data_IF_868489341692
#
_entry.id   IF_868489341692
#
_cell.length_a   1.000
_cell.length_b   1.000
_cell.length_c   1.000
_cell.angle_alpha   90.00
_cell.angle_beta   90.00
_cell.angle_gamma   90.00
#
_symmetry.space_group_name_H-M   'P 1'
#
loop_
_entity.id
_entity.type
_entity.pdbx_description
1 polymer ?
#
# COMPACT_ATOMS: atom_id res chain seq x y z
N UNK A 1 -9.86 18.96 3.34
CA UNK A 1 -8.44 18.40 3.09
C UNK A 1 -8.33 17.64 1.75
N UNK A 2 -7.57 17.12 0.76
CA UNK A 2 -7.52 16.61 -0.52
C UNK A 2 -7.33 15.26 0.09
N UNK A 3 -8.11 14.17 -0.38
CA UNK A 3 -7.52 13.03 0.17
C UNK A 3 -6.67 12.06 -0.87
N UNK A 4 -4.98 12.41 -0.30
CA UNK A 4 -4.07 11.14 -0.75
C UNK A 4 -3.58 10.00 -0.32
N UNK A 5 -3.20 9.57 -1.30
CA UNK A 5 -2.54 8.27 -1.00
C UNK A 5 -2.25 7.20 -2.44
N UNK A 6 -1.78 6.24 -2.14
CA UNK A 6 -1.26 5.37 -3.63
C UNK A 6 -2.52 5.34 -4.97
N UNK A 7 -1.77 5.81 -5.93
CA UNK A 7 -2.48 5.21 -7.19
C UNK A 7 -1.62 3.79 -7.71
N UNK A 8 -2.41 2.75 -8.32
CA UNK A 8 -2.09 1.65 -9.02
C UNK A 8 -2.37 1.54 -10.51
N UNK A 9 -2.18 1.24 -11.29
CA UNK A 9 -2.29 1.35 -12.69
C UNK A 9 -1.75 -0.11 -13.20
N UNK A 10 -2.81 -1.15 -13.48
CA UNK A 10 -2.77 -2.64 -14.07
C UNK A 10 -2.53 -2.93 -15.28
N UNK A 11 -3.09 -2.19 -15.85
CA UNK A 11 -3.14 -1.94 -17.40
C UNK A 11 -1.71 -1.91 -18.16
N UNK A 12 -0.59 -0.81 -17.19
CA UNK A 12 0.56 -0.59 -17.22
C UNK A 12 1.63 -1.01 -16.57
N UNK A 13 1.28 -1.96 -15.37
CA UNK A 13 2.54 -2.55 -15.08
C UNK A 13 2.56 -3.98 -15.22
N UNK A 14 4.01 -3.83 -15.70
CA UNK A 14 4.56 -4.93 -16.39
C UNK A 14 5.68 -5.89 -15.43
N UNK A 15 5.44 -5.61 -13.93
CA UNK A 15 6.10 -6.91 -12.96
C UNK A 15 7.36 -6.75 -12.70
N UNK A 16 7.90 -5.55 -12.90
CA UNK A 16 9.52 -6.15 -12.74
C UNK A 16 10.06 -5.83 -11.98
N UNK A 17 9.22 -5.78 -10.95
CA UNK A 17 9.76 -5.72 -9.21
C UNK A 17 10.87 -4.50 -8.73
N UNK A 18 10.75 -3.40 -9.74
CA UNK A 18 11.74 -2.65 -9.19
C UNK A 18 11.27 -1.34 -8.29
N UNK A 19 9.54 -1.49 -7.67
CA UNK A 19 9.50 -0.82 -6.72
C UNK A 19 9.47 -1.43 -5.62
N UNK A 20 9.68 -2.94 -5.67
CA UNK A 20 9.80 -3.35 -4.39
C UNK A 20 11.37 -3.27 -4.00
N UNK A 21 12.26 -3.54 -5.11
CA UNK A 21 14.02 -3.41 -4.71
C UNK A 21 14.01 -2.02 -4.44
N UNK A 22 13.90 -0.93 -4.64
CA UNK A 22 13.87 0.20 -4.76
C UNK A 22 13.21 0.74 -3.24
N UNK A 23 12.16 0.09 -2.55
CA UNK A 23 11.93 0.25 -1.28
C UNK A 23 12.32 -0.63 -0.75
N UNK A 24 13.02 -1.66 -0.23
CA UNK A 24 13.90 -2.18 0.40
C UNK A 24 15.17 -1.59 0.40
N UNK A 25 15.93 -1.40 -0.59
CA UNK A 25 17.16 -0.35 -0.41
C UNK A 25 16.91 0.70 0.45
N UNK A 26 15.92 1.84 0.10
CA UNK A 26 15.37 2.83 0.50
C UNK A 26 15.15 2.33 2.29
N UNK A 27 14.81 1.75 2.26
CA UNK A 27 14.51 1.23 4.12
C UNK A 27 15.34 0.50 5.20
N UNK A 28 16.66 0.09 3.64
CA UNK A 28 17.78 -1.29 4.44
C UNK A 28 16.89 -2.21 5.40
N UNK A 29 16.01 -2.74 4.23
CA UNK A 29 14.94 -3.72 4.96
C UNK A 29 15.86 -5.47 4.92
N UNK A 30 15.78 -6.08 5.73
CA UNK A 30 16.53 -7.03 6.03
C UNK A 30 16.11 -8.35 5.08
N UNK A 31 17.00 -9.35 4.20
CA UNK A 31 16.08 -10.54 3.71
C UNK A 31 14.97 -10.73 4.48
N UNK A 32 13.95 -11.33 3.46
CA UNK A 32 12.73 -11.51 3.59
C UNK A 32 11.77 -10.50 4.23
N UNK A 33 12.09 -8.93 4.30
CA UNK A 33 11.67 -8.44 4.89
C UNK A 33 10.93 -7.07 3.60
N UNK A 34 9.58 -6.98 3.46
CA UNK A 34 9.13 -6.08 2.77
C UNK A 34 8.06 -5.37 2.89
N UNK A 35 8.08 -3.90 2.90
CA UNK A 35 6.62 -2.96 2.82
C UNK A 35 6.08 -2.84 1.78
N UNK A 36 6.87 -3.33 0.64
CA UNK A 36 6.14 -3.39 -0.37
C UNK A 36 6.24 -4.45 -1.28
N UNK A 37 5.36 -5.34 -1.85
CA UNK A 37 5.55 -6.34 -2.68
C UNK A 37 5.37 -6.26 -3.86
N UNK A 38 5.19 -7.01 -5.09
CA UNK A 38 4.24 -7.41 -6.20
C UNK A 38 4.25 -8.78 -6.01
N UNK A 39 3.45 -8.82 -6.50
CA UNK A 39 2.95 -10.68 -7.37
C UNK A 39 1.80 -10.16 -8.68
N UNK A 40 2.51 -11.73 -9.07
CA UNK A 40 1.63 -12.02 -10.49
C UNK A 40 0.71 -12.61 -10.05
N UNK A 41 -0.40 -12.25 -10.48
CA UNK A 41 -1.88 -13.01 -10.04
C UNK A 41 -2.81 -13.69 -10.82
N UNK A 42 -2.80 -14.95 -10.97
CA UNK A 42 -3.91 -15.56 -11.76
C UNK A 42 -5.43 -14.78 -11.55
N UNK A 43 -6.21 -13.92 -12.11
CA UNK A 43 -7.29 -13.58 -11.59
C UNK A 43 -8.49 -14.43 -12.81
N UNK A 44 -9.63 -14.87 -12.15
CA UNK A 44 -10.78 -14.53 -12.79
C UNK A 44 -11.33 -13.68 -13.65
N UNK A 45 -11.52 -13.55 -14.92
CA UNK A 45 -12.21 -12.97 -15.78
C UNK A 45 -13.49 -13.36 -16.31
N UNK A 46 -14.55 -12.78 -16.86
CA UNK A 46 -15.54 -12.51 -17.72
C UNK A 46 -15.16 -14.05 -19.11
N UNK A 47 -14.07 -13.78 -19.67
CA UNK A 47 -13.99 -14.28 -21.02
C UNK A 47 -12.54 -15.48 -20.37
N UNK A 48 -12.40 -15.81 -19.20
CA UNK A 48 -11.26 -17.01 -18.34
C UNK A 48 -10.04 -16.02 -17.92
N UNK A 49 -9.28 -16.79 -17.38
CA UNK A 49 -8.17 -16.31 -16.95
C UNK A 49 -7.49 -14.96 -16.90
N UNK A 50 -7.35 -14.39 -16.05
CA UNK A 50 -6.79 -12.78 -16.36
C UNK A 50 -5.32 -12.84 -15.47
N UNK A 51 -4.40 -12.76 -16.44
CA UNK A 51 -2.60 -12.72 -15.74
C UNK A 51 -2.46 -11.09 -15.61
N UNK A 52 -2.67 -10.83 -14.41
CA UNK A 52 -2.23 -9.63 -13.87
C UNK A 52 -1.37 -9.62 -13.05
N UNK A 53 -0.23 -7.93 -12.76
CA UNK A 53 0.39 -7.54 -11.59
C UNK A 53 -0.26 -7.24 -11.00
N UNK A 54 0.29 -7.49 -9.55
CA UNK A 54 -0.46 -5.89 -8.48
C UNK A 54 0.64 -5.54 -7.32
N UNK A 55 1.32 -4.49 -7.18
CA UNK A 55 2.39 -3.92 -6.22
C UNK A 55 1.66 -3.21 -5.05
N UNK A 56 1.07 -3.92 -3.84
CA UNK A 56 0.80 -3.24 -2.79
C UNK A 56 1.76 -3.12 -1.31
N UNK A 57 1.73 -1.95 -0.75
CA UNK A 57 1.96 -1.65 0.26
C UNK A 57 0.87 -1.72 1.66
N UNK A 58 1.88 -0.91 2.85
CA UNK A 58 0.69 -0.21 4.05
C UNK A 58 -0.51 0.20 2.98
N UNK A 59 -1.49 0.46 3.19
CA UNK A 59 -2.82 1.37 2.54
C UNK A 59 -3.14 2.69 3.19
N UNK A 60 -2.05 2.83 4.52
CA UNK A 60 -2.64 3.93 5.40
C UNK A 60 -3.98 4.67 5.77
N UNK A 61 -4.81 3.35 5.92
CA UNK A 61 -6.21 3.38 6.20
C UNK A 61 -6.96 4.55 6.61
N UNK A 62 -7.66 5.33 6.33
CA UNK A 62 -8.54 6.24 6.85
C UNK A 62 -8.94 5.64 7.87
N UNK A 63 -9.62 4.61 8.52
CA UNK A 63 -10.15 3.96 9.24
C UNK A 63 -8.81 2.63 10.18
N UNK A 64 -8.18 3.24 10.57
CA UNK A 64 -6.72 2.29 10.73
C UNK A 64 -6.83 0.96 12.33
N UNK A 65 -7.30 0.25 11.42
CA UNK A 65 -7.78 -0.78 12.99
C UNK A 65 -6.31 -1.24 13.76
N UNK A 66 -4.63 -1.17 12.82
CA UNK A 66 -3.83 -1.04 13.73
C UNK A 66 -3.20 -0.35 15.04
N UNK A 67 -4.45 0.98 14.45
CA UNK A 67 -4.00 2.26 15.43
C UNK A 67 -4.93 1.84 16.54
N UNK A 68 -6.24 1.67 16.10
CA UNK A 68 -6.77 1.33 17.09
C UNK A 68 -6.47 -0.35 18.17
N UNK A 69 -5.74 -1.06 17.51
CA UNK A 69 -4.90 -2.10 18.49
C UNK A 69 -4.27 -1.76 19.12
N UNK A 70 -3.13 -0.79 19.04
CA UNK A 70 -2.22 -0.38 19.51
C UNK A 70 -2.69 0.17 20.89
N UNK A 71 -2.05 -0.65 22.30
CA UNK A 71 -2.38 -0.37 23.41
C UNK A 71 -1.27 0.93 23.96
N UNK A 72 -0.23 0.82 23.50
CA UNK A 72 0.80 1.96 23.48
C UNK A 72 0.71 3.22 23.15
N UNK A 73 0.19 3.65 21.90
CA UNK A 73 0.17 4.79 21.01
C UNK A 73 1.15 5.04 20.21
N UNK A 74 2.16 3.22 19.89
CA UNK A 74 3.29 3.41 18.94
C UNK A 74 2.67 3.95 17.57
N UNK A 75 1.18 2.97 17.35
CA UNK A 75 0.53 2.95 15.78
C UNK A 75 -0.48 4.68 16.03
N UNK A 76 0.06 5.49 15.17
CA UNK A 76 -0.66 6.89 15.05
C UNK A 76 -1.46 7.08 13.69
N UNK A 77 -1.86 8.36 13.62
CA UNK A 77 -2.38 8.84 11.98
C UNK A 77 -1.74 10.26 12.26
N UNK A 78 -0.63 10.25 11.24
CA UNK A 78 0.41 11.78 11.35
C UNK A 78 -1.07 12.95 10.47
N UNK A 79 -0.64 14.12 10.34
CA UNK A 79 -1.60 15.25 10.01
C UNK A 79 -2.02 15.01 8.53
N UNK A 80 -1.00 14.54 8.13
CA UNK A 80 -1.44 14.42 6.37
C UNK A 80 -1.82 12.89 6.27
N UNK A 81 -2.64 12.53 7.12
CA UNK A 81 -3.07 11.14 7.09
C UNK A 81 -2.44 9.87 6.97
N UNK A 82 -1.01 9.70 7.14
CA UNK A 82 -0.18 8.85 6.93
C UNK A 82 -0.10 7.97 8.26
N UNK A 83 -1.02 7.10 8.46
CA UNK A 83 -0.30 6.27 9.58
C UNK A 83 1.16 5.47 9.51
N UNK A 84 1.48 5.54 10.70
CA UNK A 84 2.73 5.70 10.99
C UNK A 84 3.35 5.05 12.09
N UNK A 85 4.37 4.35 12.49
CA UNK A 85 4.98 4.16 13.80
C UNK A 85 5.86 4.27 14.83
N UNK A 86 5.97 4.64 15.88
CA UNK A 86 7.10 5.19 16.69
C UNK A 86 7.12 3.96 17.46
N UNK A 87 8.53 3.97 17.42
CA UNK A 87 9.52 2.61 17.44
C UNK A 87 9.52 2.78 19.65
N UNK A 88 9.69 3.86 19.81
CA UNK A 88 9.91 3.90 21.45
C UNK A 88 8.93 3.62 22.19
N UNK A 89 7.65 4.02 21.68
CA UNK A 89 6.45 3.34 22.24
C UNK A 89 6.24 1.94 22.20
N UNK A 90 6.81 1.52 21.04
CA UNK A 90 6.09 -0.21 20.73
C UNK A 90 6.90 -1.25 21.89
N UNK A 91 5.85 -2.04 22.18
CA UNK A 91 6.30 -3.05 23.16
C UNK A 91 6.28 -4.30 22.52
N UNK A 92 6.38 -4.48 21.18
CA UNK A 92 6.21 -5.78 20.20
C UNK A 92 5.13 -6.53 20.78
N UNK A 93 4.14 -5.76 20.73
CA UNK A 93 3.23 -7.47 21.26
C UNK A 93 2.07 -7.46 19.98
N UNK A 94 2.31 -6.79 19.46
CA UNK A 94 1.67 -7.70 17.64
C UNK A 94 0.22 -7.36 17.15
N UNK A 95 -0.08 -6.91 18.53
CA UNK A 95 -1.91 -6.33 17.90
C UNK A 95 -1.89 -5.80 17.00
N UNK A 96 -1.16 -4.74 15.96
CA UNK A 96 -1.03 -4.28 14.67
C UNK A 96 -0.76 -4.95 13.98
N UNK A 97 0.43 -6.08 13.90
CA UNK A 97 0.53 -7.24 12.76
C UNK A 97 -0.30 -8.36 12.78
N UNK A 98 -1.21 -8.52 13.66
CA UNK A 98 -2.30 -9.77 13.40
C UNK A 98 -3.93 -8.70 13.12
N UNK A 99 -3.99 -7.67 13.35
CA UNK A 99 -5.11 -7.19 13.17
C UNK A 99 -5.21 -6.58 11.83
N UNK A 100 -4.24 -6.19 10.77
CA UNK A 100 -4.06 -6.11 9.84
C UNK A 100 -4.58 -6.50 8.52
N UNK A 101 -5.46 -6.08 8.16
CA UNK A 101 -6.38 -7.21 7.01
C UNK A 101 -5.23 -7.30 5.89
N UNK A 102 -4.60 -6.36 5.75
CA UNK A 102 -3.75 -6.62 4.30
C UNK A 102 -2.56 -6.64 4.31
N UNK A 103 -1.77 -7.85 5.87
CA UNK A 103 -0.88 -8.16 6.06
C UNK A 103 0.14 -7.07 5.56
N UNK A 104 0.39 -5.92 5.58
CA UNK A 104 0.79 -4.56 5.78
C UNK A 104 2.10 -4.46 6.65
N UNK A 105 2.05 -5.19 8.01
CA UNK A 105 2.53 -4.78 8.77
C UNK A 105 3.66 -6.10 9.35
N UNK A 106 4.80 -5.93 10.07
CA UNK A 106 5.51 -7.04 10.35
C UNK A 106 6.26 -6.89 11.64
N UNK A 107 6.99 -7.94 11.67
CA UNK A 107 8.23 -7.58 12.79
C UNK A 107 9.42 -7.43 12.19
N UNK A 108 10.15 -6.96 12.74
CA UNK A 108 11.57 -6.27 11.95
C UNK A 108 12.42 -7.33 12.77
N UNK A 109 13.56 -7.78 11.88
CA UNK A 109 14.19 -8.66 12.18
C UNK A 109 15.56 -8.20 12.81
N UNK A 110 15.80 -6.95 12.90
CA UNK A 110 16.93 -6.03 13.86
C UNK A 110 16.69 -5.83 14.89
N UNK A 111 15.02 -5.04 15.02
CA UNK A 111 14.78 -4.52 16.33
C UNK A 111 14.13 -5.36 17.21
N UNK A 112 13.14 -6.25 16.61
CA UNK A 112 12.10 -7.07 17.38
C UNK A 112 10.88 -6.31 17.32
N UNK A 113 10.78 -4.93 16.78
CA UNK A 113 9.86 -4.14 16.56
C UNK A 113 8.97 -3.99 15.65
N UNK A 114 7.42 -3.74 15.83
CA UNK A 114 6.68 -3.73 14.48
C UNK A 114 7.21 -2.45 13.45
N UNK A 115 7.02 -2.68 12.24
CA UNK A 115 7.22 -2.18 11.12
C UNK A 115 6.32 -2.42 10.19
N UNK A 116 6.52 -1.52 8.80
CA UNK A 116 5.59 -0.87 7.94
C UNK A 116 5.85 -0.33 6.96
N UNK A 117 5.61 0.09 5.69
CA UNK A 117 5.97 1.70 5.15
C UNK A 117 4.80 2.74 5.85
N UNK A 118 5.58 3.64 5.48
CA UNK A 118 5.54 5.03 6.15
C UNK A 118 5.17 6.11 5.23
N UNK A 119 4.85 5.51 3.73
CA UNK A 119 4.88 6.52 2.68
C UNK A 119 5.76 7.14 2.31
N UNK A 120 6.79 7.14 3.11
CA UNK A 120 8.33 7.84 2.86
C UNK A 120 8.02 8.94 2.92
N UNK A 121 7.48 8.97 4.29
CA UNK A 121 6.85 10.54 5.00
C UNK A 121 8.08 11.59 4.71
N UNK A 122 9.08 11.35 5.04
CA UNK A 122 10.48 12.35 5.15
C UNK A 122 10.89 12.79 3.95
N UNK A 123 10.33 12.08 2.43
CA UNK A 123 11.19 12.31 1.20
C UNK A 123 9.87 12.94 0.58
N UNK A 124 8.17 12.94 1.29
CA UNK A 124 7.03 13.55 0.78
C UNK A 124 7.17 15.19 1.43
N UNK A 125 7.62 15.28 2.65
CA UNK A 125 7.76 16.81 3.52
C UNK A 125 9.09 17.17 2.60
N UNK A 126 9.77 17.14 1.91
CA UNK A 126 10.88 17.38 1.06
C UNK A 126 10.26 17.77 -1.03
N UNK A 127 8.93 17.10 -0.62
CA UNK A 127 8.41 17.18 -1.83
C UNK A 127 8.94 16.70 -2.90
N UNK A 128 9.64 15.19 -2.44
CA UNK A 128 9.73 14.57 -3.29
C UNK A 128 8.87 12.96 -3.48
N UNK A 129 8.53 12.23 -4.87
CA UNK A 129 7.48 10.89 -4.40
C UNK A 129 8.13 9.91 -3.82
N UNK A 130 7.23 9.03 -3.50
CA UNK A 130 8.23 8.19 -2.62
C UNK A 130 8.89 7.40 -3.52
N UNK A 131 9.59 6.36 -2.39
CA UNK A 131 10.95 6.34 -3.46
C UNK A 131 10.26 4.71 -4.46
N UNK A 132 9.24 4.13 -4.40
CA UNK A 132 8.87 3.10 -5.11
C UNK A 132 7.84 3.48 -6.19
N UNK A 133 7.53 4.60 -6.37
CA UNK A 133 6.91 5.80 -7.07
C UNK A 133 7.68 5.93 -8.16
N UNK A 134 9.09 6.53 -7.71
CA UNK A 134 9.94 7.04 -8.25
C UNK A 134 10.61 5.91 -9.39
N UNK A 135 10.87 4.44 -8.87
CA UNK A 135 11.71 3.52 -9.25
C UNK A 135 10.77 2.78 -10.33
N UNK A 136 9.55 3.38 -10.45
CA UNK A 136 8.23 2.91 -11.48
C UNK A 136 8.56 3.28 -12.69
N UNK A 137 9.10 2.29 -13.90
CA UNK A 137 9.81 2.81 -15.27
C UNK A 137 8.37 3.12 -16.03
N UNK A 138 7.02 2.56 -15.93
CA UNK A 138 6.04 2.36 -16.46
C UNK A 138 4.86 3.37 -15.71
N UNK A 139 5.59 4.06 -14.80
CA UNK A 139 4.32 5.19 -13.89
C UNK A 139 3.33 4.77 -13.48
N UNK A 140 3.11 3.27 -13.79
CA UNK A 140 2.05 2.37 -13.02
C UNK A 140 1.60 2.86 -11.55
N UNK A 141 3.05 2.59 -11.05
CA UNK A 141 2.68 3.38 -9.15
C UNK A 141 3.10 4.79 -9.01
N UNK A 142 1.99 5.44 -8.77
CA UNK A 142 1.96 6.78 -8.37
C UNK A 142 1.72 7.29 -7.02
N UNK A 143 2.01 8.02 -6.16
CA UNK A 143 1.62 8.73 -5.02
C UNK A 143 1.04 9.87 -5.01
N UNK A 144 -0.33 10.56 -4.74
CA UNK A 144 -0.76 11.92 -4.82
C UNK A 144 -2.55 11.92 -4.72
N UNK A 145 -3.18 13.05 -5.05
CA UNK A 145 -4.39 13.25 -4.95
C UNK A 145 -4.86 12.33 -5.66
N UNK A 146 -6.76 12.14 -4.96
CA UNK A 146 -7.48 11.01 -5.68
C UNK A 146 -8.22 11.71 -6.94
N UNK A 147 -8.80 12.85 -6.69
CA UNK A 147 -9.63 13.82 -7.85
C UNK A 147 -9.09 14.21 -9.13
N UNK A 148 -7.31 14.07 -8.88
CA UNK A 148 -7.18 14.13 -10.00
C UNK A 148 -7.02 12.94 -10.21
N UNK A 149 -5.90 11.60 -10.07
CA UNK A 149 -6.43 10.19 -10.35
C UNK A 149 -7.71 10.38 -11.17
N UNK A 150 -9.05 9.87 -10.22
CA UNK A 150 -10.36 10.12 -10.87
C UNK A 150 -10.83 10.89 -12.23
N UNK A 151 -10.22 11.98 -12.65
CA UNK A 151 -10.32 12.80 -13.73
C UNK A 151 -9.07 12.15 -14.74
N UNK A 152 -8.18 11.80 -14.33
CA UNK A 152 -6.99 11.40 -15.35
C UNK A 152 -7.29 9.33 -15.96
N UNK A 153 -8.04 8.92 -14.46
CA UNK A 153 -8.32 7.51 -14.94
C UNK A 153 -9.92 7.31 -14.26
N UNK A 154 -11.19 7.16 -15.05
CA UNK A 154 -12.46 7.30 -14.40
C UNK A 154 -12.58 5.93 -14.09
N UNK A 155 -12.99 5.42 -12.83
CA UNK A 155 -13.94 4.23 -12.57
C UNK A 155 -12.81 3.58 -11.57
N UNK A 156 -11.86 4.33 -10.93
CA UNK A 156 -11.31 4.16 -9.84
C UNK A 156 -12.00 3.23 -8.83
N UNK A 157 -11.33 1.63 -8.75
CA UNK A 157 -11.76 0.54 -7.63
C UNK A 157 -10.51 1.06 -6.21
N UNK A 158 -10.85 1.03 -5.22
CA UNK A 158 -10.06 0.46 -3.57
C UNK A 158 -9.59 -1.03 -3.23
N UNK A 159 -10.48 -2.06 -4.53
CA UNK A 159 -10.38 -3.64 -3.82
C UNK A 159 -10.14 -4.24 -5.17
N UNK A 160 -9.92 -5.42 -5.43
CA UNK A 160 -9.78 -6.31 -6.06
C UNK A 160 -10.23 -7.98 -5.55
N UNK A 161 -10.51 -8.80 -6.43
CA UNK A 161 -11.10 -10.09 -5.73
C UNK A 161 -9.79 -10.72 -4.80
N UNK A 162 -9.82 -11.31 -3.65
CA UNK A 162 -9.54 -11.65 -2.55
C UNK A 162 -8.49 -10.08 -2.10
N UNK A 163 -8.63 -9.28 -2.00
CA UNK A 163 -8.59 -8.01 -1.38
C UNK A 163 -9.34 -7.95 -0.51
N UNK A 164 -9.26 -7.36 1.02
CA UNK A 164 -10.10 -6.97 1.62
C UNK A 164 -10.70 -5.82 1.74
N UNK A 165 -12.34 -5.78 1.92
CA UNK A 165 -13.00 -4.89 1.91
C UNK A 165 -13.42 -3.41 2.46
N UNK A 166 -12.99 -2.82 1.16
CA UNK A 166 -12.43 -1.26 1.17
C UNK A 166 -13.56 -0.52 2.01
N UNK A 167 -15.02 -1.27 1.44
CA UNK A 167 -16.44 0.26 2.60
C UNK A 167 -15.58 -0.65 4.19
N UNK A 168 -15.12 -1.45 4.19
CA UNK A 168 -14.99 -1.93 6.20
C UNK A 168 -13.54 -1.06 6.60
N UNK A 169 -12.67 -1.05 5.65
CA UNK A 169 -11.57 -0.52 6.03
C UNK A 169 -11.06 0.28 5.72
N UNK A 170 -11.59 1.27 4.49
CA UNK A 170 -11.34 2.52 3.58
C UNK A 170 -9.58 2.70 3.34
N UNK A 171 -9.25 1.65 2.78
CA UNK A 171 -7.78 1.87 2.38
C UNK A 171 -7.96 3.12 1.68
N UNK A 172 -6.11 4.42 1.70
CA UNK A 172 -6.11 5.42 0.92
C UNK A 172 -5.54 4.69 -0.51
N UNK A 173 -5.93 4.27 -1.04
CA UNK A 173 -5.65 3.32 -2.23
C UNK A 173 -6.52 3.39 -3.33
N UNK A 174 -5.86 3.91 -4.69
CA UNK A 174 -6.90 3.55 -6.01
C UNK A 174 -6.00 2.88 -7.05
N UNK A 175 -7.00 1.92 -7.77
CA UNK A 175 -6.97 1.15 -8.66
C UNK A 175 -7.51 1.34 -9.74
N UNK A 176 -6.62 1.25 -11.02
CA UNK A 176 -6.75 1.33 -12.15
C UNK A 176 -7.03 -0.25 -12.67
N UNK A 177 -8.16 -0.80 -12.62
CA UNK A 177 -8.45 -2.50 -12.79
C UNK A 177 -8.16 -3.06 -14.43
N UNK A 178 -7.30 -4.14 -14.82
CA UNK A 178 -7.24 -4.28 -15.64
C UNK A 178 -7.96 -4.30 -16.85
N UNK A 179 -8.10 -3.77 -17.73
CA UNK A 179 -9.68 -3.62 -18.85
C UNK A 179 -10.24 -5.18 -19.56
N UNK A 180 -9.53 -6.29 -18.69
CA UNK A 180 -9.80 -7.97 -19.04
C UNK A 180 -10.72 -8.17 -17.39
N UNK A 181 -10.81 -7.30 -16.28
CA UNK A 181 -11.45 -7.43 -15.10
C UNK A 181 -12.69 -6.41 -14.93
N UNK A 182 -13.88 -6.75 -15.01
CA UNK A 182 -14.81 -5.91 -14.75
C UNK A 182 -14.98 -5.96 -13.39
N UNK A 183 -15.82 -4.58 -12.97
CA UNK A 183 -16.03 -4.12 -11.33
C UNK A 183 -16.81 -5.14 -10.92
N UNK A 184 -17.76 -5.92 -11.58
CA UNK A 184 -18.72 -6.52 -11.62
C UNK A 184 -17.37 -8.41 -10.67
N UNK A 185 -16.37 -8.62 -11.24
CA UNK A 185 -15.69 -9.58 -11.03
C UNK A 185 -15.03 -9.06 -9.55
N UNK A 186 -15.23 -7.90 -8.87
CA UNK A 186 -15.12 -7.14 -7.91
C UNK A 186 -16.20 -7.70 -6.41
#
# INVERSE_FOLDING_TARGET
MKKEGFFFNMNTCIGCGACQVACKDHNNLQPGEFFRRFETMRLEGKDGPVYGHYSGSCNHCEDPVCVKACPTGAMYVEEGGAVLHNASLCIACGSCVWTCPYGSISFSQDTGYAQKCDSCIDLRKEGKEPNCCHACPTRSLRYGNFEEFEKEYPGLVSEFPGMPDAERYKPALKIKLSKNLEKEDV
#
